data_IF_425634072137
#
_entry.id   IF_425634072137
#
_cell.length_a   1.000
_cell.length_b   1.000
_cell.length_c   1.000
_cell.angle_alpha   90.00
_cell.angle_beta   90.00
_cell.angle_gamma   90.00
#
_symmetry.space_group_name_H-M   'P 1'
#
loop_
_entity.id
_entity.type
_entity.pdbx_description
1 polymer ?
#
# COMPACT_ATOMS: atom_id res chain seq x y z
N UNK A 1 -6.76 9.49 -48.56
CA UNK A 1 -6.71 7.88 -48.68
C UNK A 1 -8.75 7.76 -49.53
N UNK A 2 -9.12 7.19 -50.35
CA UNK A 2 -10.15 6.94 -50.58
C UNK A 2 -10.82 5.55 -49.92
N UNK A 3 -12.25 5.20 -49.86
CA UNK A 3 -12.75 3.90 -49.60
C UNK A 3 -13.56 3.73 -50.28
N UNK A 4 -13.36 2.32 -50.78
CA UNK A 4 -14.56 1.98 -51.32
C UNK A 4 -15.71 1.81 -50.77
N UNK A 5 -16.94 2.76 -51.64
CA UNK A 5 -18.32 2.33 -51.34
C UNK A 5 -19.18 1.45 -52.12
N UNK A 6 -20.34 0.94 -51.51
CA UNK A 6 -20.95 0.63 -52.98
C UNK A 6 -21.54 1.42 -54.09
N UNK A 7 -21.36 2.63 -53.90
CA UNK A 7 -21.45 4.01 -54.68
C UNK A 7 -20.30 4.24 -55.87
N UNK A 8 -19.19 3.68 -55.44
CA UNK A 8 -18.04 4.36 -55.76
C UNK A 8 -16.88 4.59 -55.12
N UNK A 9 -15.71 5.58 -55.46
CA UNK A 9 -14.56 5.85 -54.35
C UNK A 9 -15.19 6.86 -54.18
N UNK A 10 -15.00 7.05 -52.57
CA UNK A 10 -15.15 8.91 -51.96
C UNK A 10 -14.29 8.82 -51.16
N UNK A 11 -13.89 9.85 -51.51
CA UNK A 11 -12.54 10.61 -50.20
C UNK A 11 -13.06 10.43 -49.06
N UNK A 12 -12.26 10.00 -48.03
CA UNK A 12 -12.48 9.02 -46.60
C UNK A 12 -12.60 10.45 -45.96
N UNK A 13 -12.25 11.82 -46.37
CA UNK A 13 -12.57 12.68 -45.50
C UNK A 13 -13.97 13.78 -45.44
N UNK A 14 -14.78 12.70 -46.65
CA UNK A 14 -16.26 12.75 -46.24
C UNK A 14 -17.39 12.02 -45.07
N UNK A 15 -16.45 11.79 -44.77
CA UNK A 15 -17.19 10.57 -43.60
C UNK A 15 -16.31 11.13 -42.19
N UNK A 16 -15.07 11.64 -42.31
CA UNK A 16 -14.24 11.19 -40.97
C UNK A 16 -14.22 13.06 -40.43
N UNK A 17 -14.11 12.80 -39.32
CA UNK A 17 -13.88 14.48 -38.94
C UNK A 17 -12.94 13.99 -37.83
N UNK A 18 -11.47 14.54 -38.54
CA UNK A 18 -10.19 14.36 -37.98
C UNK A 18 -10.01 15.80 -36.92
N UNK A 19 -9.49 15.27 -35.72
CA UNK A 19 -9.34 16.08 -34.57
C UNK A 19 -8.06 15.86 -34.04
N UNK A 20 -7.27 16.86 -33.68
CA UNK A 20 -6.25 16.35 -32.83
C UNK A 20 -6.39 16.73 -31.29
N UNK A 21 -6.50 15.43 -30.67
CA UNK A 21 -7.15 15.08 -29.01
C UNK A 21 -5.71 14.89 -28.30
N UNK A 22 -5.80 15.20 -27.28
CA UNK A 22 -4.96 14.80 -26.31
C UNK A 22 -5.61 13.66 -25.74
N UNK A 23 -4.63 12.05 -25.20
CA UNK A 23 -5.44 11.15 -24.92
C UNK A 23 -4.19 10.61 -23.50
N UNK A 24 -4.80 9.24 -22.54
CA UNK A 24 -3.56 9.08 -21.72
C UNK A 24 -2.66 8.03 -22.49
N UNK A 25 -1.54 8.18 -22.30
CA UNK A 25 -0.55 7.72 -23.13
C UNK A 25 -0.32 6.06 -22.62
N UNK A 26 -0.57 6.14 -21.13
CA UNK A 26 -0.51 4.80 -20.30
C UNK A 26 -2.19 4.71 -19.55
N UNK A 27 -2.28 3.75 -19.39
CA UNK A 27 -3.34 3.31 -18.30
C UNK A 27 -3.03 2.08 -17.24
N UNK A 28 -2.87 2.79 -16.34
CA UNK A 28 -2.00 1.26 -15.32
C UNK A 28 -3.58 1.09 -14.38
N UNK A 29 -4.03 0.13 -14.24
CA UNK A 29 -4.88 -0.89 -13.58
C UNK A 29 -3.91 -1.59 -11.78
N UNK A 30 -4.23 -1.54 -11.15
CA UNK A 30 -4.22 -2.38 -10.04
C UNK A 30 -5.74 -2.81 -9.09
N UNK A 31 -5.83 -4.01 -9.32
CA UNK A 31 -7.02 -4.94 -9.00
C UNK A 31 -7.97 -4.21 -9.45
N UNK A 32 -7.97 -4.11 -10.67
CA UNK A 32 -9.12 -3.45 -11.48
C UNK A 32 -9.36 -1.86 -11.61
N UNK A 33 -8.59 -1.42 -10.26
CA UNK A 33 -9.10 -0.20 -10.29
C UNK A 33 -7.60 0.88 -11.26
N UNK A 34 -8.37 2.25 -11.46
CA UNK A 34 -7.38 2.98 -12.34
C UNK A 34 -6.25 3.51 -11.55
N UNK A 35 -5.36 3.24 -11.55
CA UNK A 35 -3.92 4.05 -10.46
C UNK A 35 -3.24 5.35 -11.44
N UNK A 36 -2.85 5.79 -10.28
CA UNK A 36 -1.78 7.35 -10.77
C UNK A 36 -0.67 6.91 -9.40
N UNK A 37 0.55 6.59 -10.31
CA UNK A 37 1.65 6.56 -9.22
C UNK A 37 2.76 7.69 -9.14
N UNK A 38 2.74 8.36 -7.80
CA UNK A 38 3.15 9.13 -7.55
C UNK A 38 4.79 8.48 -7.08
N UNK A 39 5.96 8.50 -7.55
CA UNK A 39 7.03 7.89 -7.65
C UNK A 39 8.10 9.09 -6.36
N UNK A 40 8.58 8.77 -5.71
CA UNK A 40 9.45 9.50 -4.60
C UNK A 40 10.83 8.85 -3.88
N UNK A 41 11.81 9.22 -4.24
CA UNK A 41 13.28 8.51 -2.94
C UNK A 41 12.88 9.47 -1.87
N UNK A 42 13.34 8.65 -0.26
CA UNK A 42 13.71 9.50 0.57
C UNK A 42 15.20 9.48 0.80
N UNK A 43 15.69 10.61 0.95
CA UNK A 43 17.68 10.45 1.00
C UNK A 43 17.59 11.14 2.12
N UNK A 44 18.15 10.99 3.49
CA UNK A 44 18.38 11.74 4.37
C UNK A 44 17.58 11.63 5.59
N UNK A 45 16.59 11.17 5.58
CA UNK A 45 15.29 11.14 6.77
C UNK A 45 15.00 9.27 6.67
N UNK A 46 14.22 9.11 8.12
CA UNK A 46 13.47 8.52 8.02
C UNK A 46 12.25 7.88 7.33
N UNK A 47 12.37 6.73 6.57
CA UNK A 47 11.10 6.53 6.16
C UNK A 47 9.70 7.00 7.01
N UNK A 48 9.51 6.58 7.96
CA UNK A 48 8.32 6.58 8.83
C UNK A 48 7.95 8.14 9.51
N UNK A 49 9.00 8.73 9.66
CA UNK A 49 8.69 10.17 9.61
C UNK A 49 8.38 10.94 7.93
N UNK A 50 9.08 10.31 7.07
CA UNK A 50 8.41 11.13 6.30
C UNK A 50 7.04 10.40 5.99
N UNK A 51 6.72 9.48 5.65
CA UNK A 51 5.37 8.55 5.96
C UNK A 51 4.38 9.51 6.34
N UNK A 52 4.84 9.73 7.93
CA UNK A 52 4.08 10.16 8.73
C UNK A 52 3.18 12.10 8.40
N UNK A 53 4.82 12.37 7.79
CA UNK A 53 4.48 13.91 7.11
C UNK A 53 3.46 14.13 5.94
N UNK A 54 4.05 13.09 4.68
CA UNK A 54 2.65 12.99 3.96
C UNK A 54 1.32 12.58 4.45
N UNK A 55 1.41 11.66 4.97
CA UNK A 55 0.02 11.34 6.12
C UNK A 55 -0.89 12.59 6.26
N UNK A 56 0.15 13.96 6.39
CA UNK A 56 -0.84 14.45 7.29
C UNK A 56 -1.47 15.26 6.39
N UNK A 57 -0.31 15.49 5.46
CA UNK A 57 -0.88 16.57 3.93
C UNK A 57 -1.74 15.83 3.69
N UNK A 58 -1.66 14.44 2.88
CA UNK A 58 -2.63 13.94 3.04
C UNK A 58 -4.08 14.32 3.23
N UNK A 59 -4.43 14.27 4.49
CA UNK A 59 -5.73 14.61 5.54
C UNK A 59 -6.26 15.57 5.34
N UNK A 60 -5.14 16.93 4.85
CA UNK A 60 -5.76 18.15 4.77
C UNK A 60 -6.43 18.56 3.74
N UNK A 61 -5.74 17.49 2.51
CA UNK A 61 -6.15 17.81 1.31
C UNK A 61 -7.57 17.50 0.43
N UNK A 62 -8.90 18.13 0.66
CA UNK A 62 -10.24 17.47 0.18
C UNK A 62 -10.33 16.36 -0.73
N UNK A 63 -9.71 15.45 -0.40
CA UNK A 63 -10.51 13.99 -1.56
C UNK A 63 -11.33 14.03 -2.44
N UNK A 64 -11.53 14.00 -3.81
CA UNK A 64 -13.00 13.70 -3.95
C UNK A 64 -13.53 12.22 -3.96
N UNK A 65 -14.40 12.43 -3.39
CA UNK A 65 -15.33 11.30 -3.08
C UNK A 65 -14.57 9.79 -4.09
N UNK A 66 -14.62 9.82 -5.63
CA UNK A 66 -13.89 8.92 -6.21
C UNK A 66 -12.40 8.62 -6.36
N UNK A 67 -11.59 9.10 -4.96
CA UNK A 67 -10.42 8.55 -5.26
C UNK A 67 -10.15 8.36 -3.91
N UNK A 68 -9.16 7.24 -3.81
CA UNK A 68 -8.80 6.72 -2.45
C UNK A 68 -7.10 6.99 -2.64
N UNK A 69 -5.90 7.57 -2.10
CA UNK A 69 -4.99 8.28 -1.87
C UNK A 69 -4.12 6.98 -0.62
N UNK A 70 -3.46 6.21 -1.44
CA UNK A 70 -2.37 5.31 -0.29
C UNK A 70 -0.99 5.50 -0.57
N UNK A 71 -0.21 5.02 0.45
CA UNK A 71 1.02 5.21 0.87
C UNK A 71 1.23 3.62 0.69
N UNK A 72 2.15 3.23 -0.61
CA UNK A 72 2.83 2.36 -1.01
C UNK A 72 3.99 2.31 -1.06
N UNK A 73 4.63 1.31 -1.44
CA UNK A 73 5.43 0.74 -1.34
C UNK A 73 6.62 0.37 -0.05
N UNK A 74 7.84 0.99 0.22
CA UNK A 74 8.63 0.11 1.37
C UNK A 74 8.25 0.56 2.49
N UNK A 75 7.25 1.53 2.73
CA UNK A 75 6.85 1.86 4.07
C UNK A 75 5.55 1.07 4.52
N UNK A 76 4.34 0.36 3.27
CA UNK A 76 3.62 -0.51 3.19
C UNK A 76 4.34 -2.25 3.52
N UNK A 77 5.55 -2.24 3.19
CA UNK A 77 6.39 -3.33 3.33
C UNK A 77 6.80 -3.66 4.45
N UNK A 78 7.40 -2.15 5.10
CA UNK A 78 7.83 -1.85 6.55
C UNK A 78 6.59 -2.44 7.32
N UNK A 79 5.61 -2.10 6.85
CA UNK A 79 4.30 -2.21 7.85
C UNK A 79 3.86 -3.27 8.04
N UNK A 80 3.78 -4.26 6.78
CA UNK A 80 3.46 -5.67 6.97
C UNK A 80 4.27 -6.27 7.68
N UNK A 81 6.02 -6.07 7.60
CA UNK A 81 6.95 -6.97 8.18
C UNK A 81 6.55 -6.61 9.94
N UNK A 82 6.44 -5.42 9.93
CA UNK A 82 6.07 -5.35 11.74
C UNK A 82 4.91 -6.12 12.18
N UNK A 83 3.63 -6.02 11.20
CA UNK A 83 2.82 -6.49 11.59
C UNK A 83 3.20 -7.62 11.99
N UNK A 84 3.91 -8.93 10.97
CA UNK A 84 3.87 -10.35 10.98
C UNK A 84 5.04 -10.18 12.43
N UNK A 85 6.11 -9.79 12.43
CA UNK A 85 6.87 -9.70 13.78
C UNK A 85 6.01 -9.42 14.98
N UNK A 86 4.85 -9.01 15.08
CA UNK A 86 4.02 -8.49 16.67
C UNK A 86 3.43 -10.17 16.42
N UNK A 87 3.08 -10.89 15.28
CA UNK A 87 2.10 -12.01 15.65
C UNK A 87 3.30 -13.17 15.88
N UNK A 88 4.36 -13.16 15.56
CA UNK A 88 5.90 -14.24 15.75
C UNK A 88 6.48 -13.94 17.62
N UNK A 89 6.58 -12.23 18.08
CA UNK A 89 6.33 -11.72 19.30
C UNK A 89 5.47 -12.82 20.20
N UNK A 90 3.94 -12.37 19.61
CA UNK A 90 3.06 -13.11 20.80
C UNK A 90 3.22 -14.54 20.86
N UNK A 91 3.11 -14.83 19.60
CA UNK A 91 2.93 -16.71 19.27
C UNK A 91 4.62 -17.05 20.48
N UNK A 92 5.72 -16.52 20.24
CA UNK A 92 6.94 -16.90 21.09
C UNK A 92 6.59 -16.69 22.31
N UNK A 93 6.08 -15.63 22.84
CA UNK A 93 5.44 -15.72 24.42
C UNK A 93 4.73 -16.37 24.92
N UNK A 94 3.45 -16.85 24.11
CA UNK A 94 2.58 -17.99 24.56
C UNK A 94 3.36 -19.35 24.49
N UNK A 95 4.13 -19.37 23.56
CA UNK A 95 5.24 -20.99 23.50
C UNK A 95 6.46 -21.06 25.01
N UNK A 96 6.34 -20.14 25.12
CA UNK A 96 7.65 -19.71 26.49
C UNK A 96 6.91 -19.97 27.85
N UNK A 97 5.75 -19.30 27.72
CA UNK A 97 4.86 -19.69 28.50
C UNK A 97 4.46 -20.53 28.57
N UNK A 98 4.06 -21.61 27.95
CA UNK A 98 4.02 -23.16 27.90
C UNK A 98 4.65 -24.03 28.99
N UNK A 99 6.21 -23.61 28.52
CA UNK A 99 7.09 -24.32 29.10
C UNK A 99 7.22 -23.85 30.40
N UNK A 100 7.16 -22.81 30.33
CA UNK A 100 7.40 -22.40 32.10
C UNK A 100 6.53 -22.71 32.86
N UNK A 101 5.38 -23.09 32.41
CA UNK A 101 4.11 -23.14 33.44
C UNK A 101 4.52 -25.28 33.65
N UNK A 102 4.63 -25.63 32.65
CA UNK A 102 5.21 -26.75 32.80
C UNK A 102 6.53 -27.31 33.68
N UNK A 103 7.25 -26.33 34.15
CA UNK A 103 8.44 -26.07 34.44
C UNK A 103 8.53 -25.96 35.90
N UNK A 104 7.41 -24.59 36.76
CA UNK A 104 7.30 -24.26 37.77
C UNK A 104 5.45 -25.05 37.92
N UNK A 105 4.96 -26.22 37.42
CA UNK A 105 3.91 -26.66 37.62
C UNK A 105 2.87 -25.52 38.51
N UNK A 106 2.77 -24.15 38.03
CA UNK A 106 2.21 -23.04 38.11
C UNK A 106 1.93 -22.66 37.51
N UNK A 107 0.68 -21.22 37.30
CA UNK A 107 0.37 -20.78 36.01
C UNK A 107 0.43 -19.39 36.45
N UNK A 108 0.98 -18.80 38.04
CA UNK A 108 1.33 -17.67 38.55
C UNK A 108 2.55 -17.52 38.14
N UNK A 109 3.57 -17.96 38.66
CA UNK A 109 5.46 -17.97 38.50
C UNK A 109 5.62 -17.46 37.38
N UNK A 110 5.69 -18.40 35.77
CA UNK A 110 5.40 -17.86 34.97
C UNK A 110 4.98 -16.32 34.30
N UNK A 111 3.75 -16.37 34.47
CA UNK A 111 2.87 -15.00 34.33
C UNK A 111 3.53 -13.41 35.10
N UNK A 112 4.36 -13.89 36.49
CA UNK A 112 5.09 -12.90 37.19
C UNK A 112 6.37 -12.75 36.04
N UNK A 113 7.29 -14.00 35.84
CA UNK A 113 8.46 -13.72 35.18
C UNK A 113 8.34 -12.83 33.90
N UNK A 114 7.22 -13.16 32.96
CA UNK A 114 7.26 -12.61 31.81
C UNK A 114 7.21 -11.06 31.80
N UNK A 115 6.61 -10.73 32.88
CA UNK A 115 6.26 -9.49 33.37
C UNK A 115 7.14 -8.56 33.83
N UNK A 116 8.34 -9.01 34.02
CA UNK A 116 9.76 -8.43 34.49
C UNK A 116 10.58 -8.51 32.93
N UNK A 117 10.57 -9.10 32.38
CA UNK A 117 11.10 -9.04 30.95
C UNK A 117 10.73 -7.41 30.50
N UNK A 118 9.92 -6.78 30.30
CA UNK A 118 9.90 -5.00 29.82
C UNK A 118 10.37 -4.43 30.63
N UNK A 119 10.12 -4.36 32.19
CA UNK A 119 10.76 -3.75 33.08
C UNK A 119 12.34 -3.65 32.85
N UNK A 120 12.78 -4.45 32.58
CA UNK A 120 14.57 -5.50 32.11
C UNK A 120 14.99 -4.13 30.60
N UNK A 121 14.32 -4.13 29.90
CA UNK A 121 14.97 -3.13 28.38
C UNK A 121 14.71 -2.05 28.86
#
# INVERSE_FOLDING_TARGET
MTITTPFGEVPLRNFVKDTVSTGPVTIKHEDTDRIITITGGVTNRDLKSVADDIQRILDEIEKPADFKIELSGSFEQMQSTFRDFGYVIMLAFALVYMIMVGQFESFREPFIIMFTIPLAI
#
